data_IF_227955507574
#
_entry.id   IF_227955507574
#
_cell.length_a   1.000
_cell.length_b   1.000
_cell.length_c   1.000
_cell.angle_alpha   90.00
_cell.angle_beta   90.00
_cell.angle_gamma   90.00
#
_symmetry.space_group_name_H-M   'P 1'
#
loop_
_entity.id
_entity.type
_entity.pdbx_description
1 polymer ?
#
# COMPACT_ATOMS: atom_id res chain seq x y z
N UNK A 1 16.14 5.68 -2.67
CA UNK A 1 14.12 6.01 -2.68
C UNK A 1 14.79 5.54 -0.86
N UNK A 2 12.76 5.96 -0.54
CA UNK A 2 12.54 6.35 1.31
C UNK A 2 11.37 5.19 0.98
N UNK A 3 11.44 4.15 0.29
CA UNK A 3 10.59 2.96 0.50
C UNK A 3 10.62 2.69 1.71
N UNK A 4 9.13 1.96 2.81
CA UNK A 4 9.82 1.53 4.08
C UNK A 4 9.27 -0.20 3.65
N UNK A 5 9.90 -1.05 4.25
CA UNK A 5 9.31 -2.41 3.98
C UNK A 5 9.45 -3.27 5.06
N UNK A 6 8.08 -3.52 5.14
CA UNK A 6 7.89 -4.47 6.63
C UNK A 6 7.69 -6.00 5.74
N UNK A 7 8.54 -7.36 6.33
CA UNK A 7 8.24 -8.17 5.90
C UNK A 7 8.07 -8.94 7.83
N UNK A 8 6.69 -10.26 7.18
CA UNK A 8 6.51 -11.08 8.05
C UNK A 8 6.40 -12.30 7.37
N UNK A 9 6.53 -13.58 8.17
CA UNK A 9 6.88 -14.81 7.62
C UNK A 9 8.20 -15.05 7.68
N UNK A 10 8.38 -16.89 6.86
CA UNK A 10 9.82 -17.04 6.73
C UNK A 10 9.64 -17.68 4.97
N UNK A 11 8.22 -17.68 5.04
CA UNK A 11 7.86 -18.81 3.80
C UNK A 11 8.80 -18.48 2.28
N UNK A 12 8.95 -19.16 1.14
CA UNK A 12 9.44 -19.03 -0.01
C UNK A 12 8.98 -18.10 -0.78
N UNK A 13 7.77 -17.61 -1.10
CA UNK A 13 6.71 -17.32 -1.47
C UNK A 13 6.31 -15.78 -0.90
N UNK A 14 6.59 -14.73 -1.87
CA UNK A 14 6.55 -13.53 -1.57
C UNK A 14 5.21 -12.97 -1.90
N UNK A 15 4.42 -12.73 -1.33
CA UNK A 15 2.91 -11.76 -1.32
C UNK A 15 3.62 -10.07 -0.88
N UNK A 16 3.12 -9.45 -1.82
CA UNK A 16 3.08 -8.06 -1.38
C UNK A 16 1.62 -7.65 -1.34
N UNK A 17 1.72 -6.27 -0.09
CA UNK A 17 0.53 -5.67 -0.36
C UNK A 17 1.33 -4.51 -0.34
N UNK A 18 1.15 -3.09 -0.88
CA UNK A 18 1.30 -2.50 -2.01
C UNK A 18 0.11 -0.89 -1.29
N UNK A 19 1.07 -0.17 -0.81
CA UNK A 19 0.25 1.15 -0.20
C UNK A 19 1.62 2.61 -0.39
N UNK A 20 0.96 3.75 -1.26
CA UNK A 20 2.24 4.97 -0.76
C UNK A 20 2.14 5.78 0.30
N UNK A 21 3.05 6.62 0.75
CA UNK A 21 3.01 7.02 2.14
C UNK A 21 3.06 8.82 1.76
N UNK A 22 3.34 8.91 0.37
CA UNK A 22 3.47 10.16 -0.21
C UNK A 22 2.29 10.65 -0.30
N UNK A 23 1.54 12.02 -0.65
CA UNK A 23 0.21 12.82 -0.84
C UNK A 23 0.41 13.36 -1.69
N UNK A 24 -0.11 14.18 -2.14
CA UNK A 24 -0.50 15.40 -3.01
C UNK A 24 -0.61 16.46 -2.19
N UNK A 25 -0.62 17.84 -2.31
CA UNK A 25 -0.72 19.04 -1.25
C UNK A 25 -2.50 19.00 -1.24
N UNK A 26 -2.64 19.96 -0.42
CA UNK A 26 -3.88 20.45 0.14
C UNK A 26 -4.96 21.13 -0.92
N UNK A 27 -3.50 22.13 -1.85
CA UNK A 27 -4.77 22.72 -2.63
C UNK A 27 -5.05 24.01 -2.23
N UNK A 28 -6.27 24.63 -2.27
CA UNK A 28 -6.49 25.99 -1.41
C UNK A 28 -7.01 25.65 0.24
N UNK A 29 -6.61 25.83 0.78
CA UNK A 29 -6.54 25.90 2.10
C UNK A 29 -8.45 26.20 2.71
N UNK A 30 -8.97 27.09 1.86
CA UNK A 30 -9.90 27.72 2.42
C UNK A 30 -11.13 26.30 1.45
N UNK A 31 -10.76 25.41 1.00
CA UNK A 31 -11.54 24.46 0.46
C UNK A 31 -11.69 23.74 1.89
N UNK A 32 -11.20 23.10 2.62
CA UNK A 32 -11.25 22.51 4.37
C UNK A 32 -12.00 23.14 5.35
N UNK A 33 -12.86 22.60 6.12
CA UNK A 33 -13.71 22.39 6.85
C UNK A 33 -13.07 22.80 7.98
N UNK A 34 -11.64 21.75 8.44
CA UNK A 34 -10.69 21.77 9.26
C UNK A 34 -9.11 21.56 8.60
N UNK A 35 -8.40 21.66 9.54
CA UNK A 35 -7.15 22.00 9.26
C UNK A 35 -7.03 20.21 8.45
N UNK A 36 -6.23 20.08 6.98
CA UNK A 36 -5.92 19.01 6.78
C UNK A 36 -4.85 18.34 7.46
N UNK A 37 -3.72 18.91 7.65
CA UNK A 37 -2.51 18.26 8.08
C UNK A 37 -2.85 17.61 9.34
N UNK A 38 -3.76 18.12 10.67
CA UNK A 38 -3.70 18.17 11.86
C UNK A 38 -4.97 16.93 11.95
N UNK A 39 -5.60 17.19 10.53
CA UNK A 39 -7.30 15.97 10.52
C UNK A 39 -8.21 15.71 11.50
N UNK A 40 -8.60 14.94 11.88
CA UNK A 40 -9.78 15.30 12.99
C UNK A 40 -9.96 13.81 12.64
N UNK A 41 -10.84 13.23 14.03
CA UNK A 41 -11.04 12.33 14.60
C UNK A 41 -13.16 12.65 15.02
N UNK A 42 -13.94 11.71 14.36
CA UNK A 42 -15.10 11.53 15.44
C UNK A 42 -15.42 9.68 15.64
N UNK A 43 -16.53 9.47 15.99
CA UNK A 43 -16.96 8.48 16.56
C UNK A 43 -17.20 7.61 15.33
N UNK A 44 -17.54 7.92 13.95
CA UNK A 44 -17.88 6.96 12.73
C UNK A 44 -17.00 7.83 11.78
N UNK A 45 -15.90 8.31 12.02
CA UNK A 45 -14.97 8.76 10.48
C UNK A 45 -13.99 9.21 11.19
N UNK A 46 -12.41 9.39 10.27
CA UNK A 46 -11.14 10.28 10.41
C UNK A 46 -10.96 10.90 9.31
N UNK A 47 -10.69 11.74 9.24
CA UNK A 47 -10.03 12.88 8.16
C UNK A 47 -8.91 13.75 8.35
N UNK A 48 -8.64 13.96 6.83
CA UNK A 48 -7.20 14.32 6.62
C UNK A 48 -6.33 14.43 5.12
N UNK A 49 -5.61 15.38 5.02
CA UNK A 49 -4.74 14.67 3.66
C UNK A 49 -4.15 13.36 4.05
N UNK A 50 -4.31 12.21 3.00
CA UNK A 50 -3.26 11.33 3.17
C UNK A 50 -4.18 9.89 3.61
N UNK A 51 -5.52 10.13 4.57
CA UNK A 51 -6.38 9.39 5.29
C UNK A 51 -7.36 8.43 4.64
N UNK A 52 -7.41 8.88 3.84
CA UNK A 52 -8.02 7.94 2.61
C UNK A 52 -7.16 7.28 1.50
N UNK A 53 -6.73 8.51 0.85
CA UNK A 53 -5.28 8.21 -0.21
C UNK A 53 -4.24 8.38 0.61
N UNK A 54 -3.47 7.20 1.02
CA UNK A 54 -3.72 5.59 0.97
C UNK A 54 -3.35 5.31 2.41
N UNK A 55 -3.25 6.12 3.43
CA UNK A 55 -2.69 5.70 4.65
C UNK A 55 -3.96 4.29 5.17
N UNK A 56 -4.83 4.57 5.06
CA UNK A 56 -5.82 3.57 5.63
C UNK A 56 -5.81 2.43 4.94
N UNK A 57 -5.39 2.17 3.90
CA UNK A 57 -5.03 1.17 2.85
C UNK A 57 -3.75 0.47 3.63
N UNK A 58 -2.73 1.08 4.15
CA UNK A 58 -1.45 0.74 4.25
C UNK A 58 -1.49 0.12 5.99
N UNK A 59 -2.09 0.73 6.71
CA UNK A 59 -2.57 0.28 7.92
C UNK A 59 -3.61 -0.71 8.14
N UNK A 60 -4.58 -1.03 6.96
CA UNK A 60 -5.09 -2.28 6.56
C UNK A 60 -3.64 -3.14 6.55
N UNK A 61 -3.29 -3.15 5.88
CA UNK A 61 -2.36 -3.83 4.96
C UNK A 61 -1.24 -4.29 6.41
N UNK A 62 -1.30 -3.38 6.92
CA UNK A 62 -0.34 -3.91 8.39
C UNK A 62 -0.51 -5.07 9.61
N UNK A 63 -2.01 -4.66 9.58
CA UNK A 63 -2.50 -5.09 10.31
C UNK A 63 -3.18 -6.44 10.36
N UNK A 64 -3.47 -6.52 8.49
CA UNK A 64 -3.90 -7.80 7.83
C UNK A 64 -2.94 -9.08 7.91
N UNK A 65 -1.42 -8.05 8.17
CA UNK A 65 -0.08 -8.99 8.04
C UNK A 65 -0.69 -9.76 9.11
N UNK A 66 -0.63 -8.51 10.14
CA UNK A 66 -0.12 -8.98 12.12
C UNK A 66 -1.37 -10.20 12.45
N UNK A 67 -2.78 -10.04 11.95
CA UNK A 67 -3.39 -11.10 12.32
C UNK A 67 -3.29 -12.35 11.40
N UNK A 68 -2.62 -12.39 10.11
CA UNK A 68 -2.55 -13.70 9.48
C UNK A 68 -0.94 -14.24 10.81
N UNK A 69 0.05 -13.57 11.11
CA UNK A 69 0.78 -14.28 11.76
C UNK A 69 -0.33 -14.76 13.18
N UNK A 70 -0.51 -13.71 14.24
CA UNK A 70 -1.44 -14.39 14.93
C UNK A 70 -1.42 -15.51 15.07
N UNK A 71 -2.58 -15.74 14.04
CA UNK A 71 -3.41 -16.67 13.48
C UNK A 71 -3.00 -18.33 13.06
N UNK A 72 -1.33 -17.96 12.94
CA UNK A 72 -0.46 -19.06 12.10
C UNK A 72 -0.86 -19.06 11.08
N UNK A 73 -1.00 -18.52 9.99
CA UNK A 73 -1.77 -18.54 8.87
C UNK A 73 -0.21 -18.51 7.85
N UNK A 74 0.73 -17.45 8.58
CA UNK A 74 1.95 -17.31 7.89
C UNK A 74 3.00 -18.78 8.06
N UNK A 75 3.00 -19.95 7.54
CA UNK A 75 3.74 -20.97 7.76
C UNK A 75 5.20 -20.72 6.52
N UNK A 76 5.88 -21.54 6.36
CA UNK A 76 6.97 -21.96 5.59
C UNK A 76 6.72 -21.62 4.22
N UNK A 77 5.67 -21.65 4.01
CA UNK A 77 5.47 -21.62 2.11
C UNK A 77 5.40 -20.22 2.20
N UNK A 78 4.30 -19.21 2.81
CA UNK A 78 3.74 -17.70 2.69
C UNK A 78 4.98 -16.97 3.29
N UNK A 79 5.56 -15.78 2.75
CA UNK A 79 5.68 -14.77 3.53
C UNK A 79 5.37 -13.29 2.91
N UNK A 80 4.42 -12.82 3.87
CA UNK A 80 4.16 -11.02 3.55
C UNK A 80 5.04 -10.24 3.44
N UNK A 81 5.16 -9.26 2.55
CA UNK A 81 5.85 -7.98 2.40
C UNK A 81 4.55 -7.02 2.34
N UNK A 82 4.77 -5.57 3.68
CA UNK A 82 4.01 -4.72 2.82
C UNK A 82 4.49 -3.36 3.38
N UNK A 83 4.31 -3.00 1.98
CA UNK A 83 5.15 -1.51 1.44
C UNK A 83 4.92 -0.55 1.25
N UNK A 84 5.45 0.32 2.12
CA UNK A 84 5.09 1.55 1.80
C UNK A 84 5.89 2.33 0.77
N UNK A 85 5.34 2.69 -0.09
CA UNK A 85 6.39 3.37 -1.20
C UNK A 85 5.74 4.79 -0.83
N UNK A 86 6.76 5.27 -2.09
CA UNK A 86 7.34 6.95 -1.98
C UNK A 86 6.68 6.96 -3.82
N UNK A 87 6.66 7.95 -3.84
CA UNK A 87 6.59 8.98 -5.12
C UNK A 87 5.47 8.44 -5.83
N UNK A 88 4.58 7.66 -5.96
CA UNK A 88 3.07 7.11 -6.42
C UNK A 88 2.45 8.56 -7.08
N UNK A 89 2.00 9.39 -6.26
CA UNK A 89 1.07 10.77 -6.70
C UNK A 89 1.89 11.66 -7.93
N UNK A 90 3.49 11.56 -8.20
CA UNK A 90 4.17 12.05 -9.18
C UNK A 90 4.78 11.41 -10.18
N UNK A 91 5.17 9.90 -9.81
CA UNK A 91 5.91 8.70 -10.79
C UNK A 91 5.26 7.75 -10.31
N UNK A 92 3.96 7.14 -10.62
CA UNK A 92 3.10 5.37 -10.38
C UNK A 92 4.28 5.02 -11.17
N UNK A 93 4.77 3.68 -10.15
CA UNK A 93 5.59 2.67 -10.23
C UNK A 93 7.05 3.14 -10.24
N UNK A 94 7.89 4.19 -10.00
CA UNK A 94 9.11 4.20 -10.12
C UNK A 94 9.47 3.53 -8.98
N UNK A 95 8.98 3.57 -7.58
CA UNK A 95 9.17 3.10 -6.52
C UNK A 95 9.31 1.46 -6.99
N UNK A 96 8.21 1.02 -7.63
CA UNK A 96 8.70 -0.69 -7.70
C UNK A 96 9.91 -1.40 -8.73
N UNK A 97 10.10 -0.49 -9.92
CA UNK A 97 10.74 -0.78 -10.70
C UNK A 97 12.23 -0.72 -9.77
N UNK A 98 12.57 0.70 -9.18
CA UNK A 98 13.61 0.50 -7.97
C UNK A 98 13.75 -0.98 -7.46
N UNK A 99 12.69 -1.24 -6.79
CA UNK A 99 12.64 -2.27 -5.70
C UNK A 99 12.88 -4.06 -6.86
N UNK A 100 12.26 -4.05 -8.12
CA UNK A 100 12.68 -4.70 -8.85
C UNK A 100 14.34 -5.15 -9.08
N UNK A 101 14.69 -3.63 -9.92
CA UNK A 101 16.28 -3.93 -10.56
C UNK A 101 16.83 -4.04 -9.50
N UNK A 102 16.91 -2.86 -8.45
CA UNK A 102 18.08 -2.74 -7.33
C UNK A 102 18.17 -3.56 -6.56
N UNK A 103 16.82 -3.72 -6.18
CA UNK A 103 17.11 -4.28 -4.86
C UNK A 103 16.55 -5.72 -5.17
N UNK A 104 16.18 -6.35 -6.22
CA UNK A 104 15.47 -7.51 -6.43
C UNK A 104 14.76 -8.12 -5.83
N UNK A 105 13.80 -7.52 -5.47
CA UNK A 105 12.23 -7.20 -4.75
C UNK A 105 11.16 -7.86 -5.61
N UNK A 106 11.35 -9.17 -5.92
CA UNK A 106 10.00 -10.18 -6.55
C UNK A 106 9.05 -10.73 -6.12
N UNK A 107 7.74 -10.16 -5.78
CA UNK A 107 6.50 -11.17 -5.35
C UNK A 107 5.91 -11.60 -6.39
N UNK A 108 5.66 -13.10 -5.97
CA UNK A 108 4.57 -13.96 -6.97
C UNK A 108 3.67 -12.81 -7.16
N UNK A 109 3.13 -12.16 -6.78
CA UNK A 109 2.12 -11.27 -7.06
C UNK A 109 1.96 -9.59 -5.95
N UNK A 110 1.23 -8.55 -6.22
CA UNK A 110 1.24 -7.77 -5.46
C UNK A 110 -0.49 -7.12 -5.90
N UNK A 111 -0.65 -6.94 -4.14
CA UNK A 111 -2.24 -6.37 -3.90
C UNK A 111 -1.84 -4.41 -3.56
N UNK A 112 -2.39 -3.77 -4.49
CA UNK A 112 -2.48 -2.59 -4.49
C UNK A 112 -3.78 -2.39 -3.30
N UNK A 113 -3.49 -1.35 -2.31
CA UNK A 113 -4.52 -1.60 -1.58
C UNK A 113 -4.71 0.17 -2.00
N UNK A 114 -4.34 0.49 -3.20
CA UNK A 114 -5.31 1.72 -3.39
C UNK A 114 -6.88 2.01 -3.35
N UNK A 115 -7.04 3.69 -3.02
CA UNK A 115 -8.85 3.59 -3.17
C UNK A 115 -9.32 3.42 -4.23
N UNK A 116 -10.94 2.77 -4.51
CA UNK A 116 -11.71 2.16 -5.17
C UNK A 116 -12.94 3.04 -5.17
N UNK A 117 -13.11 3.63 -5.57
CA UNK A 117 -15.23 3.80 -5.87
C UNK A 117 -16.17 2.84 -5.67
N UNK A 118 -16.37 2.97 -4.61
CA UNK A 118 -17.59 1.48 -4.38
C UNK A 118 -18.57 1.28 -5.36
N UNK A 119 -18.65 2.52 -5.84
CA UNK A 119 -20.12 2.62 -6.85
C UNK A 119 -19.82 1.87 -8.08
N UNK A 120 -18.01 2.00 -8.71
CA UNK A 120 -17.50 1.37 -9.42
C UNK A 120 -17.62 -0.21 -9.36
N UNK A 121 -18.35 -1.29 -10.11
CA UNK A 121 -17.96 -2.49 -9.77
C UNK A 121 -17.12 -3.21 -10.91
N UNK A 122 -15.69 -2.35 -10.93
CA UNK A 122 -14.29 -2.91 -11.55
C UNK A 122 -13.55 -3.58 -10.44
N UNK A 123 -14.19 -4.85 -10.18
CA UNK A 123 -13.09 -5.75 -9.85
C UNK A 123 -12.32 -6.43 -10.64
N UNK A 124 -11.18 -5.34 -11.21
CA UNK A 124 -10.37 -5.91 -12.28
C UNK A 124 -8.84 -5.64 -10.84
N UNK A 125 -8.83 -7.17 -10.65
CA UNK A 125 -7.75 -7.57 -9.74
C UNK A 125 -6.67 -7.47 -11.76
N UNK A 126 -5.65 -6.34 -12.00
CA UNK A 126 -5.12 -6.75 -13.01
C UNK A 126 -3.63 -7.78 -12.47
N UNK A 127 -3.93 -8.75 -13.16
CA UNK A 127 -2.31 -9.12 -13.17
C UNK A 127 -1.27 -8.30 -13.99
N UNK A 128 -0.11 -7.89 -12.73
CA UNK A 128 0.86 -7.24 -13.16
C UNK A 128 1.72 -8.00 -13.46
N UNK A 129 1.69 -8.72 -15.30
CA UNK A 129 2.76 -9.66 -15.82
C UNK A 129 3.67 -8.60 -15.80
N UNK A 130 4.70 -9.30 -15.08
CA UNK A 130 6.47 -9.25 -15.08
C UNK A 130 6.67 -10.24 -16.46
N UNK A 131 6.49 -9.57 -17.75
CA UNK A 131 6.82 -10.22 -18.81
C UNK A 131 8.52 -10.06 -18.53
N UNK A 132 9.20 -11.73 -17.89
CA UNK A 132 10.30 -11.87 -17.24
C UNK A 132 10.51 -12.34 -19.16
N UNK A 133 11.63 -11.45 -19.47
CA UNK A 133 12.27 -11.82 -21.03
C UNK A 133 13.36 -13.00 -20.30
N UNK A 134 13.53 -13.95 -20.60
CA UNK A 134 14.77 -14.98 -20.38
C UNK A 134 15.87 -14.79 -21.07
#
# INVERSE_FOLDING_TARGET
MGNILGYMGTGKTLIAFDGHIDTVGIGNRDNWDFDPYDGFEDETKIGGRGVSDQLGGIVSAVYGAKIMKDLGLLNDKYRVLVVGTVQEEDCDGLCWEYMIKERNIRPEFVVSTETTDPRRRTRRILPWFCAGTR
#
